data_IF_498009118424
#
_entry.id   IF_498009118424
#
_cell.length_a   1.000
_cell.length_b   1.000
_cell.length_c   1.000
_cell.angle_alpha   90.00
_cell.angle_beta   90.00
_cell.angle_gamma   90.00
#
_symmetry.space_group_name_H-M   'P 1'
#
loop_
_entity.id
_entity.type
_entity.pdbx_description
1 polymer ?
#
# COMPACT_ATOMS: atom_id res chain seq x y z
N UNK A 1 -7.09 4.10 22.86
CA UNK A 1 -6.26 3.97 21.51
C UNK A 1 -5.50 2.71 21.21
N UNK A 2 -6.02 1.58 20.72
CA UNK A 2 -5.54 0.62 20.30
C UNK A 2 -4.37 0.69 19.21
N UNK A 3 -3.61 0.39 19.74
CA UNK A 3 -2.52 0.11 18.09
C UNK A 3 -2.63 -0.78 17.68
N UNK A 4 -2.35 -0.76 16.65
CA UNK A 4 -2.23 -2.29 15.93
C UNK A 4 -0.41 -3.08 15.88
N UNK A 5 -0.74 -3.88 16.67
CA UNK A 5 0.99 -4.43 17.20
C UNK A 5 1.05 -5.13 15.84
N UNK A 6 0.70 -5.58 14.80
CA UNK A 6 1.23 -5.96 13.23
C UNK A 6 2.37 -4.90 12.93
N UNK A 7 1.74 -3.55 12.80
CA UNK A 7 2.14 -2.29 12.58
C UNK A 7 3.64 -1.46 13.67
N UNK A 8 3.80 -2.04 14.68
CA UNK A 8 4.91 -1.62 15.89
C UNK A 8 6.25 -2.10 15.11
N UNK A 9 6.00 -3.13 13.82
CA UNK A 9 7.69 -3.62 13.36
C UNK A 9 7.06 -2.87 12.18
N UNK A 10 8.59 -2.02 12.34
CA UNK A 10 9.10 -0.88 11.02
C UNK A 10 9.54 -1.66 9.32
N UNK A 11 10.07 -2.62 9.85
CA UNK A 11 10.73 -3.22 8.85
C UNK A 11 9.86 -4.73 8.11
N UNK A 12 8.68 -3.96 8.70
CA UNK A 12 7.55 -5.29 7.81
C UNK A 12 7.28 -4.72 6.24
N UNK A 13 7.10 -5.21 5.49
CA UNK A 13 6.14 -5.02 4.57
C UNK A 13 5.01 -4.29 4.40
N UNK A 14 4.92 -2.92 3.45
CA UNK A 14 3.10 -2.67 4.01
C UNK A 14 2.65 -2.23 2.42
N UNK A 15 1.44 -3.20 2.03
CA UNK A 15 1.53 -2.69 0.57
C UNK A 15 0.06 -1.55 0.43
N UNK A 16 0.36 0.04 0.19
CA UNK A 16 -1.41 0.41 0.47
C UNK A 16 -1.43 0.33 -1.08
N UNK A 17 -2.98 0.46 -1.51
CA UNK A 17 -3.78 0.45 -2.64
C UNK A 17 -4.82 1.29 -2.14
N UNK A 18 -5.39 1.64 -3.18
CA UNK A 18 -6.66 2.08 -3.52
C UNK A 18 -7.59 1.92 -4.32
N UNK A 19 -8.64 3.00 -5.02
CA UNK A 19 -9.40 2.51 -6.42
C UNK A 19 -7.91 2.68 -7.58
N UNK A 20 -7.68 3.75 -7.71
CA UNK A 20 -7.03 4.56 -8.70
C UNK A 20 -5.75 4.64 -8.66
N UNK A 21 -4.69 4.70 -6.97
CA UNK A 21 -3.68 4.43 -6.60
C UNK A 21 -3.16 6.19 -6.30
N UNK A 22 -4.00 7.14 -6.85
CA UNK A 22 -3.53 8.18 -6.24
C UNK A 22 -3.09 8.37 -3.98
N UNK A 23 -3.84 8.09 -3.75
CA UNK A 23 -4.60 8.24 -2.43
C UNK A 23 -3.06 6.80 -1.41
N UNK A 24 -3.04 5.93 -2.00
CA UNK A 24 -2.33 4.83 -1.62
C UNK A 24 -0.69 5.64 -1.63
N UNK A 25 -0.50 6.19 -2.86
CA UNK A 25 0.96 6.88 -2.85
C UNK A 25 1.24 8.33 -2.08
N UNK A 26 -0.05 8.83 -1.57
CA UNK A 26 0.00 9.43 -0.03
C UNK A 26 0.21 8.68 1.13
N UNK A 27 -0.40 7.98 1.02
CA UNK A 27 -0.28 6.93 2.66
C UNK A 27 0.97 6.30 2.44
N UNK A 28 2.16 6.27 1.14
CA UNK A 28 3.02 5.55 1.19
C UNK A 28 4.08 5.98 2.09
N UNK A 29 4.40 7.69 0.98
CA UNK A 29 4.71 8.53 1.40
C UNK A 29 4.74 8.83 3.29
N UNK A 30 3.95 9.11 3.44
CA UNK A 30 3.14 9.48 5.21
C UNK A 30 4.04 7.96 5.79
N UNK A 31 4.01 7.15 5.25
CA UNK A 31 4.00 5.94 5.85
C UNK A 31 6.58 5.87 6.04
N UNK A 32 6.35 6.11 4.81
CA UNK A 32 8.27 6.35 4.90
C UNK A 32 9.01 7.48 5.74
N UNK A 33 7.83 8.46 5.88
CA UNK A 33 7.99 9.46 6.42
C UNK A 33 8.00 8.83 8.08
N UNK A 34 7.27 7.93 8.86
CA UNK A 34 6.95 7.39 10.04
C UNK A 34 8.19 6.41 10.14
N UNK A 35 9.08 6.13 9.28
CA UNK A 35 9.97 5.52 9.55
C UNK A 35 9.80 3.91 9.02
N UNK A 36 8.72 3.89 8.41
CA UNK A 36 8.86 2.32 7.92
C UNK A 36 9.40 2.54 6.44
N UNK A 37 10.47 0.74 6.49
CA UNK A 37 11.50 0.65 5.64
C UNK A 37 10.83 0.25 4.39
N UNK A 38 9.90 -0.51 4.30
CA UNK A 38 9.32 -1.54 3.14
C UNK A 38 7.54 -1.05 2.75
N UNK A 39 7.75 0.09 2.36
CA UNK A 39 6.27 0.42 1.36
C UNK A 39 5.81 0.54 0.25
N UNK A 40 4.95 -0.09 -0.34
CA UNK A 40 4.78 -0.10 -1.85
C UNK A 40 3.25 0.44 -1.88
N UNK A 41 3.67 0.98 -3.07
CA UNK A 41 2.03 1.32 -3.28
C UNK A 41 1.53 0.58 -4.81
N UNK A 42 0.53 0.46 -4.58
CA UNK A 42 -0.15 -0.06 -6.25
C UNK A 42 -0.21 0.72 -7.04
N UNK A 43 0.87 0.70 -8.05
CA UNK A 43 0.19 1.29 -9.70
C UNK A 43 -1.14 1.02 -10.43
N UNK A 44 -1.58 2.06 -10.65
CA UNK A 44 -3.23 2.09 -11.16
C UNK A 44 -4.29 1.55 -9.89
N UNK A 45 -3.77 0.97 -8.68
CA UNK A 45 -4.39 0.96 -7.78
C UNK A 45 -5.64 -0.75 -8.32
N UNK A 46 -6.62 -0.49 -7.36
CA UNK A 46 -7.34 -1.86 -7.60
C UNK A 46 -7.92 -2.12 -8.67
N UNK A 47 -8.10 -1.24 -9.84
CA UNK A 47 -8.61 -0.89 -11.29
C UNK A 47 -7.50 -1.94 -11.92
N UNK A 48 -6.55 -1.17 -11.74
CA UNK A 48 -5.54 -1.83 -12.82
C UNK A 48 -5.03 -3.63 -12.56
N UNK A 49 -5.04 -3.78 -11.41
CA UNK A 49 -4.76 -4.98 -10.91
C UNK A 49 -5.91 -6.17 -11.17
N UNK A 50 -7.10 -5.63 -11.36
CA UNK A 50 -8.04 -6.61 -11.52
C UNK A 50 -8.24 -6.71 -13.00
N UNK A 51 -8.32 -5.25 -14.10
CA UNK A 51 -7.84 -5.63 -15.38
C UNK A 51 -6.68 -6.89 -15.79
N UNK A 52 -5.77 -6.43 -14.81
CA UNK A 52 -4.17 -7.88 -15.45
C UNK A 52 -5.03 -8.67 -14.58
N UNK A 53 -5.87 -9.27 -14.00
CA UNK A 53 -6.21 -10.82 -13.62
C UNK A 53 -7.05 -10.93 -14.59
N UNK A 54 -8.38 -10.07 -15.19
CA UNK A 54 -8.88 -10.28 -16.36
C UNK A 54 -8.27 -10.47 -17.82
N UNK A 55 -7.41 -10.06 -18.01
CA UNK A 55 -6.28 -10.50 -18.93
C UNK A 55 -5.77 -11.47 -19.12
N UNK A 56 -5.58 -12.41 -17.85
CA UNK A 56 -5.17 -13.46 -17.84
C UNK A 56 -6.50 -14.82 -18.02
N UNK A 57 -7.73 -14.59 -18.69
CA UNK A 57 -8.77 -15.27 -18.86
C UNK A 57 -9.00 -15.65 -20.20
#
# INVERSE_FOLDING_TARGET
MGGIPELADKSKTVLAYCRTGGRSALAAQTLQQLGYNNVLSMAGGFEAWQQAFNQKS
#
